data_IF_457704830714
#
_entry.id   IF_457704830714
#
_cell.length_a   1.000
_cell.length_b   1.000
_cell.length_c   1.000
_cell.angle_alpha   90.00
_cell.angle_beta   90.00
_cell.angle_gamma   90.00
#
_symmetry.space_group_name_H-M   'P 1'
#
loop_
_entity.id
_entity.type
_entity.pdbx_description
1 polymer ?
#
# COMPACT_ATOMS: atom_id res chain seq x y z
N UNK A 1 22.80 35.63 -46.75
CA UNK A 1 24.24 35.06 -46.47
C UNK A 1 23.82 35.42 -45.23
N UNK A 2 24.15 34.16 -43.85
CA UNK A 2 25.06 34.67 -42.59
C UNK A 2 26.68 34.39 -43.18
N UNK A 3 27.19 35.35 -42.04
CA UNK A 3 27.51 35.24 -40.32
C UNK A 3 27.42 36.27 -39.61
N UNK A 4 26.76 36.38 -38.71
CA UNK A 4 27.39 35.59 -37.32
C UNK A 4 27.63 36.47 -36.00
N UNK A 5 27.34 37.49 -35.17
CA UNK A 5 27.36 38.34 -33.98
C UNK A 5 28.76 37.65 -33.05
N UNK A 6 29.62 39.01 -32.91
CA UNK A 6 30.62 38.78 -32.11
C UNK A 6 30.38 38.16 -30.73
N UNK A 7 31.58 37.09 -30.50
CA UNK A 7 31.61 36.42 -29.20
C UNK A 7 31.93 37.08 -27.93
N UNK A 8 31.14 37.19 -26.76
CA UNK A 8 31.05 37.59 -25.56
C UNK A 8 31.02 36.65 -24.24
N UNK A 9 31.31 36.88 -23.39
CA UNK A 9 31.43 36.10 -22.16
C UNK A 9 31.58 34.40 -22.47
N UNK A 10 32.69 33.98 -21.94
CA UNK A 10 33.25 33.30 -21.52
C UNK A 10 32.93 33.32 -19.96
N UNK A 11 32.09 32.85 -19.33
CA UNK A 11 31.86 33.06 -17.54
C UNK A 11 33.36 31.98 -17.25
N UNK A 12 34.72 32.97 -16.77
CA UNK A 12 35.70 32.35 -16.24
C UNK A 12 35.51 31.74 -14.97
N UNK A 13 35.51 30.45 -14.96
CA UNK A 13 35.26 29.18 -13.70
C UNK A 13 35.90 30.04 -12.93
N UNK A 14 35.21 29.86 -11.79
CA UNK A 14 36.08 30.66 -10.12
C UNK A 14 37.46 29.82 -10.43
N UNK A 15 38.41 29.88 -9.62
CA UNK A 15 39.82 29.30 -9.36
C UNK A 15 39.25 28.52 -8.48
N UNK A 16 40.05 26.75 -8.46
CA UNK A 16 39.30 25.68 -7.77
C UNK A 16 39.87 26.23 -6.12
N UNK A 17 40.76 26.95 -5.73
CA UNK A 17 41.35 27.39 -4.27
C UNK A 17 39.54 28.74 -3.81
N UNK A 18 39.83 28.83 -4.75
CA UNK A 18 38.77 30.40 -3.70
C UNK A 18 37.46 29.40 -3.46
N UNK A 19 37.08 28.55 -4.19
CA UNK A 19 35.61 27.45 -4.00
C UNK A 19 35.84 26.68 -2.79
N UNK A 20 37.07 26.74 -2.60
CA UNK A 20 37.68 25.24 -1.36
C UNK A 20 37.44 26.79 0.02
N UNK A 21 37.68 27.80 -0.17
CA UNK A 21 37.68 28.63 1.10
C UNK A 21 36.39 29.39 0.78
N UNK A 22 35.22 29.61 0.69
CA UNK A 22 33.93 29.23 0.33
C UNK A 22 33.22 28.29 1.03
N UNK A 23 34.07 27.04 0.75
CA UNK A 23 33.10 25.55 1.22
C UNK A 23 33.32 25.03 2.80
N UNK A 24 34.50 25.53 3.22
CA UNK A 24 34.90 25.58 4.62
C UNK A 24 33.89 26.71 5.79
N UNK A 25 33.70 27.50 5.27
CA UNK A 25 32.64 28.72 5.78
C UNK A 25 31.69 28.07 6.02
N UNK A 26 30.95 27.68 4.76
CA UNK A 26 29.58 27.17 4.35
C UNK A 26 29.18 26.22 4.96
N UNK A 27 30.44 25.09 5.45
CA UNK A 27 29.92 23.98 5.62
C UNK A 27 30.05 23.84 7.83
N UNK A 28 30.55 24.51 7.64
CA UNK A 28 30.60 25.43 9.56
C UNK A 28 29.28 25.74 9.81
N UNK A 29 28.34 26.75 8.92
CA UNK A 29 27.51 27.51 9.09
C UNK A 29 26.36 26.47 8.95
N UNK A 30 26.11 25.70 7.94
CA UNK A 30 25.18 24.21 7.18
C UNK A 30 24.89 23.43 8.44
N UNK A 31 26.76 22.93 9.56
CA UNK A 31 26.64 22.07 10.14
C UNK A 31 26.29 22.40 11.69
N UNK A 32 25.91 23.65 11.85
CA UNK A 32 25.54 24.60 12.73
C UNK A 32 24.05 24.74 13.25
N UNK A 33 23.30 24.78 11.56
CA UNK A 33 22.01 24.54 11.76
C UNK A 33 21.76 23.19 12.31
N UNK A 34 20.89 23.30 13.60
CA UNK A 34 19.99 22.40 14.03
C UNK A 34 19.50 21.54 13.22
N UNK A 35 19.65 20.83 12.30
CA UNK A 35 18.86 19.50 11.73
C UNK A 35 18.20 18.37 12.26
N UNK A 36 16.91 18.42 12.80
CA UNK A 36 16.24 17.65 12.88
C UNK A 36 16.92 16.88 13.55
N UNK A 37 17.53 16.73 14.56
CA UNK A 37 17.80 15.87 15.47
C UNK A 37 16.53 15.27 16.79
N UNK A 38 15.65 16.12 17.04
CA UNK A 38 14.18 16.41 17.52
C UNK A 38 13.24 15.61 17.11
N UNK A 39 13.46 14.71 16.24
CA UNK A 39 12.30 14.11 14.90
C UNK A 39 12.43 12.53 15.89
N UNK A 40 13.79 12.23 16.42
CA UNK A 40 13.46 11.01 16.40
C UNK A 40 13.65 10.91 17.82
N UNK A 41 13.12 11.54 18.98
CA UNK A 41 12.48 11.28 19.94
C UNK A 41 11.36 10.74 20.66
N UNK A 42 10.58 10.00 19.56
CA UNK A 42 9.46 9.46 19.64
C UNK A 42 8.73 8.38 18.89
N UNK A 43 8.83 8.29 17.72
CA UNK A 43 8.64 6.89 16.18
C UNK A 43 8.68 6.04 16.92
N UNK A 44 9.95 5.56 17.65
CA UNK A 44 10.00 4.22 18.30
C UNK A 44 8.89 3.37 19.05
N UNK A 45 7.93 4.42 19.62
CA UNK A 45 7.25 3.81 20.85
C UNK A 45 5.67 3.98 20.14
N UNK A 46 5.25 4.45 19.02
CA UNK A 46 3.89 4.51 18.01
C UNK A 46 3.77 3.85 16.95
N UNK A 47 4.99 2.87 16.94
CA UNK A 47 4.57 1.72 15.98
C UNK A 47 4.75 0.48 16.33
N UNK A 48 3.98 -0.35 17.04
CA UNK A 48 4.10 -1.71 17.02
C UNK A 48 3.47 -2.77 16.46
N UNK A 49 4.08 -3.48 15.94
CA UNK A 49 3.03 -4.49 15.43
C UNK A 49 1.69 -5.10 15.99
N UNK A 50 0.59 -5.36 16.01
CA UNK A 50 -0.33 -5.67 16.91
C UNK A 50 -0.81 -6.87 17.05
N UNK A 51 -0.26 -7.80 15.76
CA UNK A 51 -0.31 -8.78 15.72
C UNK A 51 0.72 -9.71 16.52
N UNK A 52 1.42 -10.10 17.59
CA UNK A 52 1.71 -10.44 18.48
C UNK A 52 2.39 -12.51 18.56
N UNK A 53 1.35 -12.90 17.38
CA UNK A 53 0.47 -14.07 16.70
C UNK A 53 2.29 -14.39 15.85
N UNK A 54 2.54 -13.17 15.21
CA UNK A 54 3.58 -13.22 14.16
C UNK A 54 5.40 -13.25 14.88
N UNK A 55 5.63 -13.14 15.56
CA UNK A 55 6.66 -12.91 16.64
C UNK A 55 6.81 -13.83 17.62
N UNK A 56 8.12 -14.74 17.23
CA UNK A 56 8.89 -15.17 18.46
C UNK A 56 9.70 -14.03 19.23
N UNK A 57 9.45 -12.87 19.45
CA UNK A 57 10.10 -12.05 20.25
C UNK A 57 9.96 -10.45 20.10
N UNK A 58 10.64 -9.56 20.59
CA UNK A 58 10.05 -8.12 20.89
C UNK A 58 9.89 -7.10 19.87
N UNK A 59 9.39 -6.79 20.14
CA UNK A 59 8.42 -5.29 18.73
C UNK A 59 9.99 -4.70 18.29
N UNK A 60 9.96 -4.47 16.94
CA UNK A 60 10.98 -3.97 16.60
C UNK A 60 10.32 -2.19 16.41
N UNK A 61 10.80 -1.02 15.76
CA UNK A 61 9.90 -0.18 15.52
C UNK A 61 10.00 0.47 14.47
N UNK A 62 8.13 0.48 13.68
CA UNK A 62 7.86 1.70 12.38
C UNK A 62 8.35 0.69 11.18
N UNK A 63 8.68 -0.14 11.06
CA UNK A 63 8.40 -0.85 9.71
C UNK A 63 7.33 -2.33 10.23
N UNK A 64 6.51 -2.47 9.28
CA UNK A 64 5.34 -3.27 8.63
C UNK A 64 6.64 -4.91 8.94
N UNK A 65 6.44 -5.45 9.85
CA UNK A 65 7.57 -6.42 9.74
C UNK A 65 6.92 -7.50 8.94
N UNK A 66 8.27 -7.83 7.89
CA UNK A 66 8.07 -9.28 6.64
C UNK A 66 7.29 -9.83 6.71
N UNK A 67 6.38 -10.33 7.91
CA UNK A 67 5.93 -11.22 7.86
C UNK A 67 4.16 -10.78 8.04
N UNK A 68 3.92 -9.59 8.92
CA UNK A 68 2.77 -8.74 8.87
C UNK A 68 2.63 -8.51 7.29
N UNK A 69 3.74 -8.18 6.79
CA UNK A 69 3.44 -7.91 5.48
C UNK A 69 3.05 -9.10 4.31
N UNK A 70 4.01 -9.98 4.35
CA UNK A 70 3.32 -11.21 3.74
C UNK A 70 2.05 -12.26 4.30
N UNK A 71 1.58 -12.07 5.52
CA UNK A 71 0.53 -12.34 5.58
C UNK A 71 -0.94 -11.47 5.58
N UNK A 72 -0.60 -10.07 5.16
CA UNK A 72 -1.95 -9.07 4.13
C UNK A 72 -1.34 -9.70 2.70
N UNK A 73 -0.03 -9.76 2.04
CA UNK A 73 -0.06 -10.12 0.49
C UNK A 73 -1.02 -11.33 0.70
N UNK A 74 -0.56 -12.55 1.50
CA UNK A 74 -1.10 -13.70 0.63
C UNK A 74 -2.63 -13.91 0.76
N UNK A 75 -3.70 -12.52 1.45
CA UNK A 75 -5.13 -12.24 1.75
C UNK A 75 -5.35 -11.67 0.74
N UNK A 76 -4.86 -10.48 0.09
CA UNK A 76 -4.88 -10.07 -0.91
C UNK A 76 -5.19 -11.08 -2.03
N UNK A 77 -3.90 -11.66 -2.51
CA UNK A 77 -3.65 -12.51 -3.18
C UNK A 77 -4.60 -13.41 -3.69
N UNK A 78 -5.37 -14.28 -2.36
CA UNK A 78 -6.63 -15.34 -1.88
C UNK A 78 -7.70 -14.46 -2.19
N UNK A 79 -7.95 -13.14 -2.13
CA UNK A 79 -9.20 -12.18 -2.62
C UNK A 79 -9.64 -11.89 -4.00
N UNK A 80 -7.95 -11.45 -4.87
CA UNK A 80 -7.38 -11.31 -6.05
C UNK A 80 -8.25 -12.67 -6.79
N UNK A 81 -7.47 -13.69 -6.66
CA UNK A 81 -7.86 -15.16 -7.13
C UNK A 81 -9.03 -15.56 -6.96
N UNK A 82 -10.05 -15.45 -5.71
CA UNK A 82 -11.50 -15.29 -5.91
C UNK A 82 -12.46 -14.41 -6.96
N UNK A 83 -11.59 -13.41 -7.13
CA UNK A 83 -12.92 -12.04 -7.96
C UNK A 83 -12.30 -12.51 -9.71
N UNK A 84 -11.16 -13.98 -9.76
CA UNK A 84 -10.87 -14.45 -11.01
C UNK A 84 -11.77 -15.66 -11.18
N UNK A 85 -13.03 -15.33 -10.78
CA UNK A 85 -13.75 -16.54 -11.05
C UNK A 85 -14.26 -16.89 -12.63
N UNK A 86 -14.37 -17.84 -13.08
CA UNK A 86 -14.54 -18.12 -14.41
C UNK A 86 -15.46 -17.94 -14.90
N UNK A 87 -16.13 -17.44 -15.83
CA UNK A 87 -17.29 -16.57 -16.64
C UNK A 87 -18.40 -17.94 -16.57
N UNK A 88 -17.68 -18.97 -17.57
CA UNK A 88 -18.91 -20.78 -17.57
C UNK A 88 -19.19 -20.34 -15.86
N UNK A 89 -18.56 -20.71 -15.01
CA UNK A 89 -18.82 -20.74 -13.44
C UNK A 89 -20.05 -19.73 -12.54
N UNK A 90 -19.57 -18.95 -13.19
CA UNK A 90 -20.45 -17.19 -12.31
C UNK A 90 -21.74 -17.59 -13.31
N UNK A 91 -21.81 -17.87 -14.50
CA UNK A 91 -22.95 -18.01 -15.38
C UNK A 91 -24.30 -18.79 -14.97
N UNK A 92 -23.30 -20.01 -14.16
CA UNK A 92 -24.36 -21.15 -13.83
C UNK A 92 -24.39 -20.77 -12.39
N UNK A 93 -23.85 -20.39 -11.94
CA UNK A 93 -24.33 -19.61 -10.20
C UNK A 93 -25.22 -18.86 -10.12
N UNK A 94 -25.26 -17.92 -11.20
CA UNK A 94 -26.41 -17.21 -11.75
C UNK A 94 -27.44 -17.55 -12.22
N UNK A 95 -27.49 -19.16 -13.20
CA UNK A 95 -28.69 -19.46 -13.40
C UNK A 95 -29.04 -20.33 -12.14
N UNK A 96 -28.45 -20.73 -11.85
CA UNK A 96 -29.07 -21.74 -10.81
C UNK A 96 -29.79 -20.99 -9.31
N UNK A 97 -29.25 -19.86 -9.15
CA UNK A 97 -29.56 -18.57 -8.31
C UNK A 97 -31.15 -17.98 -8.54
N UNK A 98 -30.91 -17.65 -9.83
CA UNK A 98 -32.43 -17.23 -10.65
C UNK A 98 -33.70 -17.58 -10.37
N UNK A 99 -33.64 -19.15 -10.55
CA UNK A 99 -34.82 -20.09 -10.52
C UNK A 99 -34.62 -20.96 -9.22
N UNK A 100 -34.38 -20.12 -8.22
CA UNK A 100 -34.05 -21.42 -7.10
C UNK A 100 -35.44 -20.78 -6.69
N UNK A 101 -36.10 -19.98 -6.61
CA UNK A 101 -37.53 -19.74 -6.49
C UNK A 101 -38.48 -19.05 -7.42
N UNK A 102 -39.03 -19.62 -7.80
CA UNK A 102 -39.68 -19.24 -8.99
C UNK A 102 -41.24 -18.58 -8.36
N UNK A 103 -41.74 -18.61 -6.98
CA UNK A 103 -42.65 -17.95 -6.15
C UNK A 103 -42.41 -16.62 -6.74
N UNK A 104 -41.72 -15.91 -6.85
CA UNK A 104 -41.32 -14.52 -6.70
C UNK A 104 -40.12 -13.79 -7.29
N UNK A 105 -40.89 -13.67 -8.68
CA UNK A 105 -39.71 -13.18 -9.46
C UNK A 105 -39.03 -12.12 -9.38
N UNK A 106 -39.54 -11.50 -8.24
CA UNK A 106 -39.17 -10.01 -7.89
C UNK A 106 -37.93 -9.88 -7.19
N UNK A 107 -37.54 -11.35 -6.52
CA UNK A 107 -36.21 -11.77 -5.60
C UNK A 107 -35.00 -12.12 -6.70
N UNK A 108 -35.18 -12.71 -8.02
CA UNK A 108 -34.29 -13.42 -9.09
C UNK A 108 -32.47 -12.73 -9.09
N UNK A 109 -32.77 -10.87 -9.37
CA UNK A 109 -31.48 -10.60 -9.27
C UNK A 109 -30.90 -10.50 -8.07
N UNK A 110 -31.79 -10.96 -7.14
CA UNK A 110 -31.21 -10.59 -5.56
C UNK A 110 -30.50 -12.01 -5.25
N UNK A 111 -31.14 -13.04 -5.64
CA UNK A 111 -30.74 -14.19 -5.60
C UNK A 111 -29.61 -14.69 -6.09
N UNK A 112 -29.28 -14.28 -7.23
CA UNK A 112 -27.67 -13.89 -8.04
C UNK A 112 -27.09 -13.25 -8.00
N UNK A 113 -27.09 -12.48 -6.87
CA UNK A 113 -26.15 -11.65 -6.23
C UNK A 113 -25.73 -12.17 -5.04
N UNK A 114 -27.03 -12.35 -4.27
CA UNK A 114 -26.30 -13.07 -3.14
C UNK A 114 -25.79 -14.49 -3.21
N UNK A 115 -25.70 -15.53 -4.02
CA UNK A 115 -25.06 -16.37 -4.24
C UNK A 115 -23.86 -16.39 -5.44
N UNK A 116 -23.77 -15.39 -6.04
CA UNK A 116 -22.13 -14.85 -6.38
C UNK A 116 -21.27 -13.99 -5.06
N UNK A 117 -21.77 -13.29 -3.98
CA UNK A 117 -21.55 -12.89 -3.51
C UNK A 117 -21.19 -14.41 -2.13
N UNK A 118 -21.74 -14.99 -2.09
CA UNK A 118 -21.35 -16.22 -0.96
C UNK A 118 -20.09 -16.92 -1.93
N UNK A 119 -20.38 -17.23 -3.25
CA UNK A 119 -19.23 -18.09 -3.73
C UNK A 119 -17.61 -17.32 -3.75
N UNK A 120 -17.61 -16.01 -3.76
CA UNK A 120 -16.35 -15.12 -3.72
C UNK A 120 -16.08 -14.68 -2.29
N UNK A 121 -16.72 -15.08 -1.19
CA UNK A 121 -16.85 -14.81 0.21
C UNK A 121 -16.00 -16.09 0.53
N UNK A 122 -16.44 -17.48 0.04
CA UNK A 122 -16.20 -18.82 0.32
C UNK A 122 -14.72 -18.87 -0.21
N UNK A 123 -14.30 -18.65 -1.60
CA UNK A 123 -13.11 -18.24 -2.18
C UNK A 123 -12.14 -17.61 -1.73
N UNK A 124 -12.25 -16.53 -0.90
CA UNK A 124 -11.55 -15.86 -0.69
C UNK A 124 -11.03 -16.40 0.98
N UNK A 125 -12.26 -16.78 2.12
CA UNK A 125 -12.13 -17.57 2.83
C UNK A 125 -12.76 -16.68 4.03
N UNK A 126 -13.41 -15.99 3.74
CA UNK A 126 -14.15 -14.69 4.17
C UNK A 126 -15.53 -15.40 4.99
N UNK A 127 -15.55 -16.15 6.13
CA UNK A 127 -16.41 -16.73 6.72
C UNK A 127 -17.65 -15.88 7.05
N UNK A 128 -18.59 -15.75 6.82
CA UNK A 128 -20.03 -15.11 6.47
C UNK A 128 -20.42 -15.10 8.73
N UNK A 129 -19.72 -14.58 9.25
CA UNK A 129 -20.15 -14.48 10.65
C UNK A 129 -21.54 -13.31 10.47
N UNK A 130 -22.35 -13.91 10.99
CA UNK A 130 -23.64 -13.15 11.54
C UNK A 130 -22.81 -12.10 12.68
N UNK A 131 -22.89 -10.97 12.65
CA UNK A 131 -22.79 -9.96 13.62
C UNK A 131 -22.00 -10.28 15.22
N UNK A 132 -21.16 -10.60 15.07
CA UNK A 132 -20.09 -10.40 16.73
C UNK A 132 -20.82 -9.61 17.78
N UNK A 133 -22.13 -9.75 18.55
CA UNK A 133 -21.94 -8.39 19.28
C UNK A 133 -20.81 -8.78 20.63
N UNK A 134 -20.10 -7.89 20.32
CA UNK A 134 -18.83 -7.26 21.20
C UNK A 134 -20.14 -7.16 22.51
N UNK A 135 -19.60 -7.98 23.65
CA UNK A 135 -20.60 -7.95 24.92
C UNK A 135 -19.74 -6.60 25.64
#
# INVERSE_FOLDING_TARGET
>A
KLPAPAGLNAQSLPDADELEEEREPFSKEFKSQPFSAHVQINAAASFRCSLKENHQGGHEPAAICRPCYDHLQERADLMEAALHIDLKEAAQIVYDAVWSDPSDPSKTYQNAAQALLTELCERSGITRFTRVRVV
#
